data_IF_336678972615
#
_entry.id   IF_336678972615
#
_cell.length_a   1.000
_cell.length_b   1.000
_cell.length_c   1.000
_cell.angle_alpha   90.00
_cell.angle_beta   90.00
_cell.angle_gamma   90.00
#
_symmetry.space_group_name_H-M   'P 1'
#
loop_
_entity.id
_entity.type
_entity.pdbx_description
1 polymer ?
#
# COMPACT_ATOMS: atom_id res chain seq x y z
N UNK A 1 47.98 -52.67 28.26
CA UNK A 1 46.80 -54.02 27.92
C UNK A 1 45.90 -54.09 26.33
N UNK A 2 46.88 -53.44 25.49
CA UNK A 2 46.53 -53.44 24.28
C UNK A 2 47.16 -54.85 23.18
N UNK A 3 48.03 -55.33 23.42
CA UNK A 3 48.61 -55.85 22.87
C UNK A 3 49.08 -57.43 22.23
N UNK A 4 47.59 -57.87 22.82
CA UNK A 4 47.00 -58.93 22.63
C UNK A 4 45.62 -59.18 21.09
N UNK A 5 46.06 -60.17 20.33
CA UNK A 5 45.35 -60.55 19.92
C UNK A 5 43.51 -60.48 19.51
N UNK A 6 43.34 -60.92 21.02
CA UNK A 6 42.05 -60.51 21.92
C UNK A 6 41.38 -59.05 22.36
N UNK A 7 42.38 -58.51 22.47
CA UNK A 7 42.12 -57.06 22.91
C UNK A 7 42.32 -56.58 21.61
N UNK A 8 42.62 -56.38 20.71
CA UNK A 8 42.32 -55.43 19.33
C UNK A 8 40.75 -55.90 18.40
N UNK A 9 40.65 -57.05 19.16
CA UNK A 9 39.02 -57.90 18.66
C UNK A 9 37.78 -56.96 19.60
N UNK A 10 37.99 -57.54 20.55
CA UNK A 10 36.99 -56.75 21.63
C UNK A 10 36.65 -55.06 21.19
N UNK A 11 38.27 -54.13 21.20
CA UNK A 11 38.32 -52.91 20.47
C UNK A 11 37.39 -52.75 19.09
N UNK A 12 37.78 -54.08 17.97
CA UNK A 12 37.11 -53.75 17.09
C UNK A 12 35.70 -53.85 16.89
N UNK A 13 35.01 -54.92 17.82
CA UNK A 13 33.71 -54.58 17.87
C UNK A 13 33.22 -53.62 18.63
N UNK A 14 33.75 -52.59 19.86
CA UNK A 14 33.36 -52.00 20.63
C UNK A 14 33.01 -50.96 19.69
N UNK A 15 33.84 -50.92 18.54
CA UNK A 15 34.09 -49.32 17.57
C UNK A 15 32.73 -49.68 17.12
N UNK A 16 32.62 -51.15 16.16
CA UNK A 16 31.45 -51.21 15.33
C UNK A 16 30.21 -51.31 15.87
N UNK A 17 30.10 -51.72 17.39
CA UNK A 17 29.25 -51.46 17.74
C UNK A 17 28.82 -49.96 18.45
N UNK A 18 29.54 -49.02 18.68
CA UNK A 18 29.41 -47.70 18.79
C UNK A 18 29.12 -46.76 17.65
N UNK A 19 29.54 -47.17 16.54
CA UNK A 19 29.33 -46.56 14.95
C UNK A 19 28.36 -47.41 14.31
N UNK A 20 27.88 -48.15 14.52
CA UNK A 20 26.58 -49.23 14.00
C UNK A 20 25.02 -48.56 15.17
N UNK A 21 25.49 -48.14 16.62
CA UNK A 21 24.45 -47.59 17.12
C UNK A 21 24.14 -45.80 16.40
N UNK A 22 25.45 -45.11 16.30
CA UNK A 22 25.50 -44.01 15.61
C UNK A 22 24.72 -43.72 14.68
N UNK A 23 25.00 -44.59 13.79
CA UNK A 23 24.11 -44.34 12.24
C UNK A 23 22.68 -44.80 12.41
N UNK A 24 22.30 -45.75 13.43
CA UNK A 24 20.82 -45.72 14.10
C UNK A 24 20.11 -44.95 14.45
N UNK A 25 20.86 -43.62 15.68
CA UNK A 25 20.48 -42.95 16.60
C UNK A 25 20.57 -41.22 15.68
N UNK A 26 21.71 -41.52 15.01
CA UNK A 26 21.62 -39.94 13.98
C UNK A 26 21.28 -40.53 12.25
N UNK A 27 19.71 -40.42 12.62
CA UNK A 27 19.08 -40.49 10.86
C UNK A 27 19.71 -39.82 10.02
N UNK A 28 20.22 -40.19 8.72
CA UNK A 28 20.88 -39.55 8.02
C UNK A 28 20.38 -37.88 7.67
N UNK A 29 21.03 -37.27 7.56
CA UNK A 29 20.11 -35.85 6.65
C UNK A 29 20.03 -35.78 5.19
N UNK A 30 18.50 -35.83 4.98
CA UNK A 30 17.87 -36.03 3.70
C UNK A 30 18.28 -34.34 2.80
N UNK A 31 19.02 -34.28 1.91
CA UNK A 31 18.97 -33.02 0.91
C UNK A 31 17.63 -33.09 0.78
N UNK A 32 17.20 -32.04 -0.38
CA UNK A 32 15.81 -31.37 -0.58
C UNK A 32 15.74 -32.98 -1.72
N UNK A 33 16.53 -33.22 -2.45
CA UNK A 33 16.57 -34.26 -3.36
C UNK A 33 15.81 -35.44 -3.00
N UNK A 34 15.65 -35.68 -1.63
CA UNK A 34 15.60 -37.25 -0.62
C UNK A 34 13.92 -36.72 0.10
N UNK A 35 14.43 -35.37 0.59
CA UNK A 35 13.03 -34.94 1.55
C UNK A 35 12.08 -34.23 0.46
N UNK A 36 11.74 -34.05 -0.84
CA UNK A 36 11.45 -33.13 -1.10
C UNK A 36 11.62 -31.60 -0.87
N UNK A 37 11.17 -30.76 -1.46
CA UNK A 37 10.80 -28.96 -1.08
C UNK A 37 10.84 -28.02 -2.03
N UNK A 38 11.25 -27.01 -1.76
CA UNK A 38 11.16 -26.25 -2.53
C UNK A 38 12.87 -25.09 -2.96
N UNK A 39 12.91 -24.82 -3.89
CA UNK A 39 14.76 -23.86 -4.09
C UNK A 39 13.81 -23.05 -5.16
N UNK A 40 14.03 -21.86 -4.83
CA UNK A 40 13.64 -20.49 -5.32
C UNK A 40 15.11 -19.80 -5.55
N UNK A 41 14.97 -19.02 -7.03
CA UNK A 41 16.13 -18.17 -7.36
C UNK A 41 15.25 -16.94 -7.44
N UNK A 42 16.16 -16.24 -6.74
CA UNK A 42 15.06 -14.68 -6.41
C UNK A 42 16.20 -13.63 -7.09
N UNK A 43 15.74 -12.32 -8.15
CA UNK A 43 16.21 -11.64 -8.20
C UNK A 43 15.77 -10.22 -8.39
N UNK A 44 17.12 -9.34 -7.99
CA UNK A 44 16.47 -7.78 -8.16
C UNK A 44 15.59 -7.50 -9.36
N UNK A 45 14.48 -7.04 -9.39
CA UNK A 45 13.97 -6.68 -10.37
C UNK A 45 13.86 -4.79 -10.69
N UNK A 46 14.61 -4.91 -11.68
CA UNK A 46 15.44 -3.58 -12.21
C UNK A 46 14.97 -3.30 -13.96
N UNK A 47 13.92 -3.25 -14.30
CA UNK A 47 14.10 -2.86 -15.79
C UNK A 47 14.49 -2.27 -16.47
N UNK A 48 14.27 -0.99 -15.73
CA UNK A 48 15.14 0.31 -16.22
C UNK A 48 16.92 0.23 -15.89
N UNK A 49 17.23 -0.88 -15.34
CA UNK A 49 18.67 -0.86 -14.75
C UNK A 49 19.53 0.58 -14.26
N UNK A 50 18.30 1.06 -13.39
CA UNK A 50 18.84 2.29 -12.44
C UNK A 50 19.54 2.35 -11.51
N UNK A 51 19.51 1.26 -11.17
CA UNK A 51 20.68 0.80 -9.75
C UNK A 51 21.53 0.65 -9.95
N UNK A 52 22.29 1.34 -8.70
CA UNK A 52 23.95 1.29 -8.49
C UNK A 52 24.39 -0.45 -8.02
N UNK A 53 25.37 -0.75 -8.72
CA UNK A 53 25.90 -2.42 -8.22
C UNK A 53 25.94 -2.12 -6.26
N UNK A 54 26.19 -1.20 -5.63
CA UNK A 54 25.96 -0.81 -4.17
C UNK A 54 24.61 -0.68 -3.85
N UNK A 55 23.49 -0.68 -4.58
CA UNK A 55 22.10 -0.71 -4.40
C UNK A 55 21.62 -1.62 -4.15
N UNK A 56 22.32 -2.60 -5.50
CA UNK A 56 21.79 -3.98 -5.97
C UNK A 56 22.00 -4.88 -4.77
N UNK A 57 23.31 -4.20 -4.20
CA UNK A 57 24.03 -5.48 -2.97
C UNK A 57 22.93 -5.08 -1.55
N UNK A 58 23.09 -3.73 -1.78
CA UNK A 58 21.92 -3.53 -0.24
C UNK A 58 20.33 -4.08 -0.16
N UNK A 59 20.11 -4.15 -1.79
CA UNK A 59 18.40 -4.79 -2.05
C UNK A 59 18.75 -6.18 -1.62
N UNK A 60 19.40 -6.79 -1.91
CA UNK A 60 19.78 -8.50 -1.67
C UNK A 60 19.94 -8.33 -0.25
N UNK A 61 20.62 -7.74 0.60
CA UNK A 61 21.24 -7.63 1.92
C UNK A 61 19.99 -7.65 2.73
N UNK A 62 18.90 -7.40 2.22
CA UNK A 62 17.20 -6.70 3.18
C UNK A 62 16.68 -7.95 2.68
N UNK A 63 17.03 -8.43 1.36
CA UNK A 63 15.87 -9.05 0.55
C UNK A 63 16.20 -10.45 1.57
N UNK A 64 17.63 -10.92 1.99
CA UNK A 64 18.31 -12.26 2.67
C UNK A 64 17.25 -12.15 4.48
N UNK A 65 17.64 -10.95 4.46
CA UNK A 65 17.03 -10.85 6.27
C UNK A 65 15.51 -10.83 6.39
N UNK A 66 14.87 -10.17 5.28
CA UNK A 66 13.46 -10.45 5.35
C UNK A 66 12.80 -11.69 4.85
N UNK A 67 13.23 -12.54 3.79
CA UNK A 67 13.32 -13.99 3.53
C UNK A 67 13.46 -14.84 4.95
N UNK A 68 14.56 -14.87 5.92
CA UNK A 68 15.14 -15.13 7.18
C UNK A 68 13.72 -15.21 7.74
N UNK A 69 13.23 -14.23 8.20
CA UNK A 69 12.18 -13.94 9.10
C UNK A 69 10.83 -14.46 8.43
N UNK A 70 11.12 -14.31 6.83
CA UNK A 70 9.31 -14.92 6.95
C UNK A 70 9.49 -17.01 6.68
N UNK A 71 10.53 -17.05 6.52
CA UNK A 71 10.55 -18.78 6.56
C UNK A 71 10.82 -19.17 8.01
N UNK A 72 11.40 -18.45 9.08
CA UNK A 72 11.19 -18.59 10.64
C UNK A 72 9.68 -18.91 10.34
N UNK A 73 8.67 -17.63 10.53
CA UNK A 73 7.60 -17.78 10.67
C UNK A 73 6.64 -19.18 10.28
N UNK A 74 7.75 -19.58 8.86
CA UNK A 74 6.68 -21.25 7.86
C UNK A 74 6.91 -22.18 8.90
N UNK A 75 7.78 -21.95 9.99
CA UNK A 75 8.10 -22.87 10.56
C UNK A 75 8.93 -24.35 9.71
N UNK A 76 10.08 -23.77 8.72
CA UNK A 76 11.11 -24.72 8.48
C UNK A 76 12.01 -25.10 9.39
N UNK A 77 12.58 -26.10 9.45
CA UNK A 77 13.29 -26.91 10.42
C UNK A 77 14.80 -26.19 9.76
N UNK A 78 15.25 -26.22 8.72
CA UNK A 78 16.38 -26.16 8.14
C UNK A 78 16.41 -25.90 6.30
N UNK A 79 16.14 -24.28 6.83
CA UNK A 79 16.15 -23.26 5.49
C UNK A 79 17.98 -23.29 4.80
N UNK A 80 17.65 -22.75 3.97
CA UNK A 80 18.93 -22.87 3.40
C UNK A 80 18.80 -21.57 2.15
N UNK A 81 19.74 -20.17 3.34
CA UNK A 81 19.13 -19.38 2.62
C UNK A 81 21.04 -18.62 1.84
N UNK A 82 21.15 -18.12 0.68
CA UNK A 82 22.34 -18.23 0.34
C UNK A 82 22.53 -16.65 -0.95
N UNK A 83 23.40 -16.01 -0.73
CA UNK A 83 23.63 -14.53 -1.78
C UNK A 83 24.67 -15.21 -2.70
N UNK A 84 23.75 -15.36 -4.11
CA UNK A 84 24.95 -15.49 -5.41
C UNK A 84 25.30 -14.38 -6.46
N UNK A 85 26.87 -14.17 -6.29
CA UNK A 85 27.09 -12.67 -6.27
C UNK A 85 26.60 -11.71 -6.35
N UNK A 86 26.14 -10.12 -7.00
CA UNK A 86 25.46 -9.14 -5.95
C UNK A 86 24.04 -9.10 -6.42
N UNK A 87 23.47 -9.97 -7.28
CA UNK A 87 22.04 -9.91 -7.90
C UNK A 87 21.06 -10.85 -7.62
N UNK A 88 21.54 -12.23 -6.63
CA UNK A 88 20.57 -13.13 -6.35
C UNK A 88 20.84 -14.02 -5.82
N UNK A 89 19.63 -14.62 -4.83
CA UNK A 89 19.56 -14.89 -3.55
C UNK A 89 18.72 -16.05 -3.93
N UNK A 90 19.27 -17.35 -3.78
CA UNK A 90 18.95 -18.62 -3.63
C UNK A 90 18.46 -19.18 -2.13
N UNK A 91 16.93 -19.27 -2.30
CA UNK A 91 16.55 -19.81 -1.06
C UNK A 91 16.09 -21.54 -1.23
N UNK A 92 16.61 -22.50 -0.39
CA UNK A 92 16.07 -23.60 -0.56
C UNK A 92 15.66 -23.66 1.09
N UNK A 93 14.14 -24.56 0.64
CA UNK A 93 13.22 -24.81 2.09
C UNK A 93 12.54 -26.34 2.02
N UNK A 94 13.81 -27.46 2.51
CA UNK A 94 13.67 -28.61 2.47
C UNK A 94 11.92 -28.87 3.42
N UNK A 95 11.70 -29.97 3.37
CA UNK A 95 10.54 -30.85 4.43
C UNK A 95 9.68 -29.42 4.04
N UNK A 96 8.86 -28.74 3.15
CA UNK A 96 7.44 -27.51 2.60
C UNK A 96 6.50 -28.53 2.05
N UNK A 97 5.95 -28.77 2.28
CA UNK A 97 4.52 -29.45 2.04
C UNK A 97 3.79 -28.80 1.42
N UNK A 98 3.44 -27.59 1.50
CA UNK A 98 2.71 -26.49 0.84
C UNK A 98 3.47 -25.17 0.23
N UNK A 99 3.98 -25.68 -1.35
CA UNK A 99 4.73 -24.95 -2.02
C UNK A 99 4.22 -23.85 -2.38
N UNK A 100 3.00 -23.31 -2.61
CA UNK A 100 1.88 -22.71 -3.17
C UNK A 100 1.97 -21.40 -1.50
N UNK A 101 1.49 -22.21 -0.75
CA UNK A 101 1.75 -20.91 0.45
C UNK A 101 2.88 -20.84 0.78
N UNK A 102 4.16 -21.09 0.96
CA UNK A 102 5.13 -20.69 1.02
C UNK A 102 5.92 -19.43 -0.01
N UNK A 103 5.60 -19.92 -1.32
CA UNK A 103 5.94 -19.16 -2.73
C UNK A 103 4.88 -17.75 -2.38
N UNK A 104 3.55 -17.95 -1.96
CA UNK A 104 2.75 -16.45 -1.46
C UNK A 104 3.28 -15.75 -0.63
N UNK A 105 3.99 -16.47 0.43
CA UNK A 105 4.43 -15.73 1.96
C UNK A 105 5.90 -15.08 1.06
N UNK A 106 6.60 -15.64 0.70
CA UNK A 106 8.11 -15.59 0.42
C UNK A 106 7.62 -14.35 -1.11
N UNK A 107 6.39 -14.31 -1.87
CA UNK A 107 6.40 -13.02 -3.08
C UNK A 107 5.40 -12.10 -2.62
N UNK A 108 5.07 -11.88 -1.19
CA UNK A 108 3.76 -11.30 -1.06
C UNK A 108 5.17 -10.17 -0.44
N UNK A 109 5.36 -8.62 -0.95
CA UNK A 109 6.24 -7.52 -1.15
C UNK A 109 5.19 -6.37 -0.28
N UNK A 110 5.04 -6.88 1.09
CA UNK A 110 4.84 -6.19 2.41
C UNK A 110 5.55 -5.28 2.87
N UNK A 111 5.78 -4.39 1.98
CA UNK A 111 6.05 -2.80 2.50
C UNK A 111 4.92 -2.42 3.28
N UNK A 112 5.91 -1.93 4.51
CA UNK A 112 4.68 -1.05 5.76
C UNK A 112 5.45 0.50 5.56
N UNK A 113 4.46 1.03 5.71
CA UNK A 113 5.07 2.88 5.63
C UNK A 113 4.12 3.52 6.80
N UNK A 114 4.85 3.93 7.95
CA UNK A 114 4.10 4.88 8.56
C UNK A 114 4.10 6.30 7.93
N UNK A 115 3.28 7.07 8.12
CA UNK A 115 2.88 8.10 7.84
C UNK A 115 1.87 9.01 8.76
N UNK A 116 2.08 10.14 8.86
CA UNK A 116 1.35 11.59 9.54
C UNK A 116 0.16 11.20 9.09
N UNK A 117 -0.95 11.36 9.84
CA UNK A 117 -2.21 12.14 9.23
C UNK A 117 -2.15 13.53 9.49
N UNK A 118 -2.10 14.40 8.17
CA UNK A 118 -2.09 15.82 8.06
C UNK A 118 -3.72 16.32 8.46
N UNK A 119 -4.18 17.59 9.37
CA UNK A 119 -5.46 18.15 8.82
C UNK A 119 -5.71 18.26 7.31
N UNK A 120 -6.96 18.35 7.27
CA UNK A 120 -7.72 18.71 5.72
C UNK A 120 -7.43 20.31 5.32
N UNK A 121 -7.15 21.31 6.30
CA UNK A 121 -6.70 22.77 5.88
C UNK A 121 -5.48 22.45 5.33
N UNK A 122 -4.67 21.60 5.24
CA UNK A 122 -3.27 22.10 4.40
C UNK A 122 -4.16 21.64 2.71
N UNK A 123 -4.36 20.84 2.95
CA UNK A 123 -4.86 20.64 1.32
C UNK A 123 -6.48 21.08 0.89
N UNK A 124 -7.11 21.75 1.54
CA UNK A 124 -8.19 22.73 1.59
C UNK A 124 -7.81 23.88 0.20
N UNK A 125 -6.51 24.66 0.34
CA UNK A 125 -6.26 25.77 -0.31
C UNK A 125 -5.95 25.45 -1.88
N UNK A 126 -5.24 23.97 -1.99
CA UNK A 126 -4.88 23.11 -3.09
C UNK A 126 -5.97 22.62 -4.43
N UNK A 127 -6.85 22.31 -3.28
CA UNK A 127 -8.34 22.04 -3.66
C UNK A 127 -8.74 22.81 -5.17
N UNK A 128 -8.95 23.83 -5.09
CA UNK A 128 -9.19 24.98 -6.44
C UNK A 128 -8.12 24.91 -7.31
N UNK A 129 -6.83 24.00 -7.39
CA UNK A 129 -6.17 24.40 -8.45
C UNK A 129 -5.85 22.96 -8.79
N UNK A 130 -6.01 21.80 -8.17
CA UNK A 130 -6.51 20.63 -8.34
C UNK A 130 -8.06 20.45 -9.79
N UNK A 131 -8.83 21.01 -9.12
CA UNK A 131 -10.07 20.98 -9.92
C UNK A 131 -9.29 22.11 -11.45
N UNK A 132 -8.74 22.68 -11.22
CA UNK A 132 -8.39 23.66 -12.80
C UNK A 132 -7.51 23.48 -13.32
N UNK A 133 -6.82 22.18 -12.80
CA UNK A 133 -5.77 21.39 -13.43
C UNK A 133 -6.06 19.84 -14.33
N UNK A 134 -7.27 19.77 -13.49
CA UNK A 134 -8.27 18.63 -14.19
C UNK A 134 -8.76 19.04 -15.56
N UNK A 135 -9.82 20.13 -15.41
CA UNK A 135 -10.31 20.95 -16.02
C UNK A 135 -9.42 21.45 -17.18
N UNK A 136 -7.99 21.21 -16.71
CA UNK A 136 -7.18 21.90 -18.38
C UNK A 136 -6.54 20.39 -18.98
N UNK A 137 -6.37 19.44 -18.50
CA UNK A 137 -6.26 18.45 -18.89
C UNK A 137 -6.75 17.27 -19.54
N UNK A 138 -8.38 17.46 -18.99
CA UNK A 138 -9.32 16.43 -19.41
C UNK A 138 -10.29 17.24 -20.37
N UNK A 139 -11.13 16.57 -21.45
CA UNK A 139 -12.12 17.52 -21.96
C UNK A 139 -13.12 17.26 -21.22
N UNK A 140 -14.04 18.60 -21.28
CA UNK A 140 -15.61 18.21 -20.84
C UNK A 140 -15.76 16.98 -20.61
N UNK A 141 -16.43 16.13 -22.30
CA UNK A 141 -17.11 14.90 -22.14
C UNK A 141 -16.07 14.08 -21.19
N UNK A 142 -14.66 13.41 -21.10
CA UNK A 142 -14.35 12.95 -20.42
C UNK A 142 -14.16 13.39 -18.88
N UNK A 143 -14.62 14.40 -18.06
CA UNK A 143 -15.00 15.30 -17.47
C UNK A 143 -16.41 14.53 -16.62
N UNK A 144 -17.39 14.52 -17.51
CA UNK A 144 -18.42 14.17 -17.64
C UNK A 144 -18.58 12.60 -17.47
N UNK A 145 -18.07 11.60 -17.95
CA UNK A 145 -18.24 10.25 -18.33
C UNK A 145 -17.69 9.76 -16.68
N UNK A 146 -16.67 10.50 -16.40
CA UNK A 146 -16.00 10.17 -14.90
C UNK A 146 -17.02 10.86 -14.04
N UNK A 147 -17.54 11.67 -14.16
CA UNK A 147 -18.20 12.47 -12.82
C UNK A 147 -19.89 11.92 -12.79
N UNK A 148 -20.29 11.60 -14.12
CA UNK A 148 -21.70 11.48 -14.21
C UNK A 148 -22.11 10.25 -13.28
N UNK A 149 -21.29 9.50 -12.85
CA UNK A 149 -21.41 8.29 -11.98
C UNK A 149 -21.50 8.49 -10.89
N UNK A 150 -21.68 10.07 -9.93
CA UNK A 150 -21.79 10.53 -8.75
C UNK A 150 -22.91 11.10 -8.71
N UNK A 151 -24.73 10.93 -9.79
CA UNK A 151 -25.71 11.12 -9.47
C UNK A 151 -26.50 10.43 -9.97
N UNK A 152 -27.53 10.42 -9.39
CA UNK A 152 -29.08 9.61 -10.06
C UNK A 152 -29.27 11.04 -10.58
N UNK A 153 -28.80 11.04 -11.86
CA UNK A 153 -29.75 12.21 -12.38
C UNK A 153 -31.06 11.58 -12.44
N UNK A 154 -32.05 12.00 -12.07
CA UNK A 154 -33.37 11.49 -12.45
C UNK A 154 -33.51 12.37 -13.39
N UNK A 155 -33.95 11.16 -14.57
CA UNK A 155 -34.02 11.64 -16.18
C UNK A 155 -35.59 11.92 -15.68
N UNK A 156 -35.80 13.57 -15.42
CA UNK A 156 -37.24 14.47 -15.80
C UNK A 156 -36.87 15.85 -15.43
N UNK A 157 -37.19 16.48 -16.10
CA UNK A 157 -37.67 17.70 -16.15
C UNK A 157 -36.69 18.59 -15.71
N UNK A 158 -35.77 18.44 -17.05
CA UNK A 158 -35.55 20.02 -17.67
C UNK A 158 -37.20 21.01 -17.86
N UNK A 159 -37.14 21.39 -16.84
CA UNK A 159 -38.53 21.54 -17.61
C UNK A 159 -38.63 23.05 -19.12
N UNK A 160 -39.64 22.78 -19.84
CA UNK A 160 -39.19 23.49 -20.99
C UNK A 160 -39.94 24.93 -20.64
N UNK A 161 -40.57 25.38 -19.56
CA UNK A 161 -40.28 26.75 -18.64
C UNK A 161 -39.31 27.56 -18.50
N UNK A 162 -37.76 27.08 -18.15
CA UNK A 162 -36.58 27.73 -18.51
C UNK A 162 -35.96 28.24 -19.61
N UNK A 163 -36.76 27.61 -21.26
CA UNK A 163 -35.90 28.29 -22.25
C UNK A 163 -37.39 28.78 -22.71
N UNK A 164 -38.58 29.29 -22.26
CA UNK A 164 -39.17 30.06 -22.84
C UNK A 164 -39.79 31.36 -21.81
N UNK A 165 -39.23 31.48 -20.75
CA UNK A 165 -38.51 32.97 -19.96
C UNK A 165 -37.28 33.57 -20.47
N UNK A 166 -36.68 32.99 -21.26
CA UNK A 166 -34.65 33.70 -21.70
C UNK A 166 -35.33 34.42 -22.88
N UNK A 167 -36.70 34.98 -23.20
CA UNK A 167 -36.70 35.63 -24.53
C UNK A 167 -37.41 37.11 -24.69
N UNK A 168 -37.08 38.27 -24.23
CA UNK A 168 -38.08 39.13 -24.29
C UNK A 168 -36.99 40.97 -23.87
N UNK A 169 -36.34 41.56 -24.65
CA UNK A 169 -36.19 42.51 -24.47
C UNK A 169 -36.79 43.72 -24.31
N UNK A 170 -35.69 45.21 -23.51
CA UNK A 170 -36.27 46.23 -23.79
C UNK A 170 -36.91 47.23 -22.91
N UNK A 171 -36.93 48.07 -21.62
CA UNK A 171 -36.79 49.43 -21.82
C UNK A 171 -36.90 49.74 -20.40
N UNK A 172 -36.58 50.97 -19.76
CA UNK A 172 -36.71 52.10 -19.06
C UNK A 172 -36.03 52.58 -17.75
N UNK A 173 -36.01 53.76 -17.36
CA UNK A 173 -34.64 53.54 -16.11
C UNK A 173 -35.15 54.52 -14.86
N UNK A 174 -33.27 54.65 -13.99
CA UNK A 174 -34.09 55.47 -12.75
C UNK A 174 -34.36 54.54 -11.58
N UNK A 175 -33.34 54.52 -10.71
CA UNK A 175 -32.79 56.00 -9.86
C UNK A 175 -31.49 54.89 -9.19
N UNK A 176 -30.47 56.15 -8.54
CA UNK A 176 -29.21 55.55 -8.00
C UNK A 176 -29.05 55.87 -6.53
N UNK A 177 -28.61 54.21 -6.01
CA UNK A 177 -27.60 54.51 -5.25
C UNK A 177 -26.47 53.51 -4.93
N UNK A 178 -25.62 54.33 -4.88
CA UNK A 178 -23.82 53.74 -5.02
C UNK A 178 -23.47 52.94 -3.86
N UNK A 179 -23.05 51.82 -3.88
CA UNK A 179 -21.90 51.49 -3.41
C UNK A 179 -21.20 50.64 -4.21
N UNK A 180 -19.64 51.24 -5.21
CA UNK A 180 -18.78 50.55 -4.92
C UNK A 180 -18.80 49.11 -5.77
N UNK A 181 -17.56 49.24 -7.16
CA UNK A 181 -17.68 48.30 -7.89
C UNK A 181 -16.35 47.57 -7.57
N UNK A 182 -16.96 46.13 -7.36
CA UNK A 182 -15.87 45.19 -7.79
C UNK A 182 -16.73 44.51 -8.67
N UNK A 183 -15.39 44.10 -9.62
CA UNK A 183 -15.21 43.34 -11.18
C UNK A 183 -16.08 42.47 -11.04
N UNK A 184 -17.18 42.41 -12.22
CA UNK A 184 -18.07 41.21 -12.54
C UNK A 184 -17.27 40.75 -13.73
N UNK A 185 -15.92 39.33 -13.08
CA UNK A 185 -15.55 39.14 -13.68
C UNK A 185 -16.94 37.97 -14.08
N UNK A 186 -17.27 37.73 -15.51
CA UNK A 186 -18.04 36.50 -16.22
C UNK A 186 -17.77 35.17 -15.71
N UNK A 187 -18.99 34.82 -14.47
CA UNK A 187 -18.87 33.91 -13.85
C UNK A 187 -18.94 32.53 -14.59
N UNK A 188 -17.88 31.93 -15.01
CA UNK A 188 -18.46 30.42 -16.00
C UNK A 188 -18.32 29.42 -14.62
N UNK A 189 -19.41 28.66 -14.60
CA UNK A 189 -19.63 28.09 -13.41
C UNK A 189 -18.37 27.31 -13.32
N UNK A 190 -17.47 27.45 -11.84
CA UNK A 190 -16.09 26.92 -11.77
C UNK A 190 -16.77 25.34 -11.49
N UNK A 191 -16.40 24.95 -12.81
CA UNK A 191 -16.30 23.42 -12.87
C UNK A 191 -15.60 22.77 -11.79
N UNK A 192 -15.71 21.77 -10.87
CA UNK A 192 -15.44 21.18 -9.22
C UNK A 192 -15.50 19.85 -9.61
N UNK A 193 -14.71 19.14 -10.39
CA UNK A 193 -14.86 17.97 -10.82
C UNK A 193 -14.05 16.94 -9.66
N UNK A 194 -13.32 17.69 -8.80
CA UNK A 194 -12.55 16.93 -7.86
C UNK A 194 -13.63 16.94 -6.44
N UNK A 195 -13.51 18.61 -6.04
CA UNK A 195 -13.56 18.89 -4.89
C UNK A 195 -15.55 18.60 -4.81
N UNK A 196 -16.08 18.39 -5.66
CA UNK A 196 -17.73 17.63 -5.26
C UNK A 196 -17.90 16.70 -4.84
N UNK A 197 -16.54 15.68 -5.58
CA UNK A 197 -16.75 14.05 -5.08
C UNK A 197 -16.18 13.91 -3.43
N UNK A 198 -16.16 15.01 -3.01
CA UNK A 198 -15.24 14.56 -1.35
C UNK A 198 -16.34 15.40 -0.61
N UNK A 199 -17.15 14.83 0.40
CA UNK A 199 -17.42 14.98 1.47
C UNK A 199 -16.77 15.20 2.53
N UNK A 200 -17.15 15.95 3.98
CA UNK A 200 -16.64 16.14 5.33
C UNK A 200 -16.34 14.41 5.86
N UNK A 201 -14.93 14.55 5.99
CA UNK A 201 -14.50 13.47 7.15
C UNK A 201 -15.57 13.12 8.48
N UNK A 202 -15.27 11.82 8.61
CA UNK A 202 -15.74 11.37 9.97
C UNK A 202 -14.72 11.41 11.19
N UNK A 203 -13.41 11.70 10.63
CA UNK A 203 -12.29 11.13 11.02
C UNK A 203 -11.52 12.62 10.82
N UNK A 204 -10.40 12.68 11.68
CA UNK A 204 -9.76 14.03 11.23
C UNK A 204 -8.38 14.12 10.05
N UNK A 205 -8.30 15.13 9.16
CA UNK A 205 -7.50 14.38 8.29
C UNK A 205 -8.04 14.04 7.00
N UNK A 206 -9.41 13.73 7.00
CA UNK A 206 -10.11 12.67 6.00
C UNK A 206 -11.21 13.11 5.30
N UNK A 207 -11.35 13.09 4.02
CA UNK A 207 -12.65 13.18 3.17
C UNK A 207 -13.17 11.89 2.94
N UNK A 208 -14.57 12.18 3.17
CA UNK A 208 -15.72 10.97 2.72
C UNK A 208 -16.08 10.51 0.88
N UNK A 209 -15.07 9.58 0.40
CA UNK A 209 -15.85 9.88 -1.07
C UNK A 209 -16.33 8.85 -1.31
N UNK A 210 -17.64 8.71 -1.83
CA UNK A 210 -18.69 7.64 -2.00
C UNK A 210 -17.72 6.58 -2.92
N UNK A 211 -18.35 5.10 -2.82
CA UNK A 211 -17.57 4.37 -3.17
C UNK A 211 -17.75 3.91 -4.61
N UNK A 212 -18.91 4.38 -5.34
CA UNK A 212 -18.94 4.10 -6.72
C UNK A 212 -18.04 5.37 -7.57
N UNK A 213 -17.16 6.92 -6.50
CA UNK A 213 -16.57 7.56 -7.63
C UNK A 213 -15.22 7.98 -7.01
N UNK A 214 -14.58 6.65 -6.24
CA UNK A 214 -13.72 6.20 -5.88
C UNK A 214 -12.27 5.98 -7.35
N UNK A 215 -12.40 5.18 -8.18
CA UNK A 215 -12.10 4.97 -9.54
C UNK A 215 -12.12 6.29 -10.02
N UNK A 216 -13.06 7.00 -10.22
CA UNK A 216 -13.07 8.76 -10.90
C UNK A 216 -11.75 9.39 -10.25
N UNK A 217 -11.78 9.35 -8.58
CA UNK A 217 -10.48 10.24 -7.82
C UNK A 217 -9.66 9.45 -8.04
N UNK A 218 -9.38 8.27 -8.01
CA UNK A 218 -7.97 7.84 -8.46
C UNK A 218 -7.36 8.23 -10.04
N UNK A 219 -7.93 8.36 -10.71
CA UNK A 219 -8.11 8.21 -12.46
C UNK A 219 -7.84 9.84 -12.26
N UNK A 220 -8.38 10.44 -11.36
CA UNK A 220 -7.57 12.50 -11.30
C UNK A 220 -6.12 12.57 -10.97
N UNK A 221 -6.16 11.73 -9.68
CA UNK A 221 -4.85 12.02 -8.78
C UNK A 221 -3.51 11.13 -9.65
N UNK A 222 -4.02 10.08 -10.83
CA UNK A 222 -2.87 9.57 -11.29
C UNK A 222 -2.44 10.79 -12.45
N UNK A 223 -3.02 11.27 -13.18
CA UNK A 223 -2.72 12.51 -13.81
C UNK A 223 -1.13 13.33 -13.37
N UNK A 224 -0.56 13.45 -14.46
CA UNK A 224 1.07 14.10 -13.88
C UNK A 224 0.82 15.59 -13.25
N UNK A 225 -0.77 16.29 -13.66
CA UNK A 225 -0.45 17.58 -13.36
C UNK A 225 -1.02 18.34 -12.02
N UNK A 226 -1.99 17.30 -11.94
CA UNK A 226 -2.57 17.06 -10.40
C UNK A 226 -1.87 16.91 -9.79
N UNK A 227 -0.84 16.09 -9.84
CA UNK A 227 0.54 15.93 -8.80
C UNK A 227 1.42 17.14 -8.53
N UNK A 228 1.40 17.63 -9.73
CA UNK A 228 2.16 18.39 -9.59
C UNK A 228 1.79 19.93 -8.77
N UNK A 229 0.56 19.97 -8.69
CA UNK A 229 -0.24 21.23 -8.08
C UNK A 229 -0.75 20.84 -6.62
N UNK A 230 -0.74 19.52 -6.02
CA UNK A 230 -0.78 18.92 -4.92
C UNK A 230 0.60 19.61 -3.84
N UNK A 231 0.35 20.07 -2.87
CA UNK A 231 1.60 20.46 -2.22
C UNK A 231 3.30 19.25 -1.93
N UNK A 232 3.87 19.76 -1.76
CA UNK A 232 5.17 18.58 -1.92
C UNK A 232 5.41 17.70 -0.73
N UNK A 233 4.80 18.15 0.73
CA UNK A 233 4.86 17.63 1.46
C UNK A 233 3.95 16.73 2.07
N UNK A 234 2.80 16.68 0.59
CA UNK A 234 1.21 15.64 1.11
C UNK A 234 1.11 14.79 0.16
N UNK A 235 0.46 13.50 0.45
CA UNK A 235 -0.10 12.80 -0.29
C UNK A 235 -1.58 12.29 -0.31
N UNK A 236 -2.61 11.90 -1.16
CA UNK A 236 -3.68 11.42 -0.86
C UNK A 236 -3.85 9.87 -0.89
N UNK A 237 -3.96 9.32 0.04
CA UNK A 237 -4.65 7.58 -0.21
C UNK A 237 -5.68 7.27 0.77
N UNK A 238 -6.18 6.52 -0.01
CA UNK A 238 -7.52 5.71 0.17
C UNK A 238 -7.56 4.56 0.95
N UNK A 239 -8.44 4.96 2.20
CA UNK A 239 -9.06 3.47 3.10
C UNK A 239 -8.98 2.37 2.15
N UNK A 240 -8.25 1.07 2.81
CA UNK A 240 -8.68 0.03 1.77
C UNK A 240 -9.86 -0.81 2.35
N UNK A 241 -10.84 -0.53 3.32
CA UNK A 241 -12.04 -0.95 3.94
C UNK A 241 -13.42 0.48 3.59
N UNK A 242 -14.22 -0.39 3.01
CA UNK A 242 -15.59 0.63 2.87
C UNK A 242 -15.64 1.61 4.33
N UNK A 243 -16.45 2.33 4.70
CA UNK A 243 -17.10 2.37 5.31
C UNK A 243 -18.57 3.00 5.38
N UNK A 244 -19.73 2.32 6.28
CA UNK A 244 -20.97 3.05 6.11
C UNK A 244 -21.38 4.24 7.04
N UNK A 245 -21.73 4.84 5.95
CA UNK A 245 -22.05 6.07 7.09
C UNK A 245 -23.73 6.58 6.23
N UNK A 246 -24.72 5.83 7.25
CA UNK A 246 -26.02 5.81 7.00
C UNK A 246 -26.56 4.90 6.01
N UNK A 247 -27.20 5.27 4.80
CA UNK A 247 -27.65 4.52 3.93
C UNK A 247 -26.40 4.35 2.87
N UNK A 248 -25.09 4.86 3.11
CA UNK A 248 -24.20 4.90 1.65
C UNK A 248 -23.01 4.15 2.10
N UNK A 249 -22.24 3.92 1.72
CA UNK A 249 -20.99 3.14 1.65
C UNK A 249 -19.77 4.61 1.14
N UNK A 250 -19.10 5.23 2.04
CA UNK A 250 -17.77 5.60 1.42
C UNK A 250 -16.58 5.06 1.94
N UNK A 251 -15.31 5.79 0.89
CA UNK A 251 -13.84 5.26 1.17
C UNK A 251 -13.39 6.68 2.37
N UNK A 252 -12.16 6.33 2.70
CA UNK A 252 -12.02 7.84 3.76
C UNK A 252 -10.74 7.87 2.72
N UNK A 253 -10.76 9.08 2.31
CA UNK A 253 -9.11 9.65 1.33
C UNK A 253 -8.73 10.86 2.51
N UNK A 254 -7.65 9.80 2.99
CA UNK A 254 -6.62 10.49 4.40
C UNK A 254 -5.76 11.55 3.53
N UNK A 255 -5.85 12.50 4.01
CA UNK A 255 -4.49 13.53 3.87
C UNK A 255 -3.32 13.11 4.74
N UNK A 256 -2.47 12.76 4.25
CA UNK A 256 -1.28 12.25 4.64
C UNK A 256 0.38 13.09 4.15
N UNK A 257 0.99 13.30 5.16
CA UNK A 257 2.47 13.34 4.68
C UNK A 257 3.01 12.49 4.08
N UNK A 258 3.50 13.55 2.76
CA UNK A 258 4.44 12.47 1.67
C UNK A 258 5.30 11.33 2.02
N UNK A 259 6.37 12.12 3.04
CA UNK A 259 7.31 10.56 3.53
C UNK A 259 7.05 10.20 4.43
N UNK A 260 7.59 8.88 4.37
CA UNK A 260 7.16 7.90 5.94
C UNK A 260 7.89 8.25 6.77
N UNK A 261 7.84 8.64 8.22
CA UNK A 261 8.90 8.45 9.34
C UNK A 261 9.01 7.31 9.62
N UNK A 262 8.32 6.35 9.57
CA UNK A 262 8.92 4.98 9.60
C UNK A 262 8.49 3.66 9.19
N UNK A 263 9.10 2.73 8.98
CA UNK A 263 9.05 1.89 7.90
C UNK A 263 8.60 0.16 9.21
N UNK A 264 8.33 -0.55 8.34
CA UNK A 264 8.15 -2.17 9.07
C UNK A 264 9.09 -2.58 9.63
N UNK A 265 10.57 -1.93 9.38
CA UNK A 265 11.73 -2.70 9.38
C UNK A 265 11.81 -2.24 11.32
N UNK A 266 11.59 -1.51 11.51
CA UNK A 266 11.62 -0.63 13.10
C UNK A 266 10.55 -1.51 13.97
N UNK A 267 9.91 -1.95 13.38
CA UNK A 267 8.86 -2.80 14.22
C UNK A 267 9.29 -4.55 14.76
N UNK A 268 9.27 -4.46 16.79
CA UNK A 268 9.36 -5.94 16.91
C UNK A 268 8.21 -6.33 17.23
N UNK A 269 6.98 -6.20 17.35
CA UNK A 269 6.16 -6.58 17.46
C UNK A 269 4.63 -5.84 16.88
N UNK A 270 3.63 -6.59 16.78
CA UNK A 270 2.34 -5.82 16.55
C UNK A 270 1.32 -6.73 16.82
N UNK A 271 0.25 -6.00 18.24
CA UNK A 271 -0.62 -6.72 18.63
C UNK A 271 -1.98 -6.12 18.19
N UNK A 272 -2.89 -6.42 17.31
CA UNK A 272 -4.22 -5.90 17.26
C UNK A 272 -5.28 -5.97 18.39
N UNK A 273 -5.67 -4.91 18.93
CA UNK A 273 -6.52 -5.32 20.22
C UNK A 273 -7.48 -3.97 19.65
N UNK A 274 -8.61 -3.77 21.02
CA UNK A 274 -9.52 -3.17 20.63
C UNK A 274 -9.36 -2.21 22.17
N UNK A 275 -9.18 -0.38 21.90
CA UNK A 275 -9.49 0.14 23.37
C UNK A 275 -10.82 -0.32 24.29
N UNK A 276 -10.30 -0.49 25.45
CA UNK A 276 -11.08 -0.91 26.27
C UNK A 276 -12.33 0.31 27.07
N UNK A 277 -11.67 1.56 26.69
CA UNK A 277 -12.37 2.41 27.31
C UNK A 277 -13.67 2.28 25.71
N UNK A 278 -13.05 2.76 24.49
CA UNK A 278 -13.72 3.32 23.38
C UNK A 278 -14.00 1.95 22.37
N UNK A 279 -13.94 1.14 22.44
CA UNK A 279 -13.92 -0.41 22.06
C UNK A 279 -13.98 -0.20 19.94
N UNK A 280 -12.57 0.91 20.29
CA UNK A 280 -11.83 1.31 18.80
C UNK A 280 -10.96 0.38 18.71
N UNK A 281 -11.04 -0.03 17.07
CA UNK A 281 -9.92 -1.08 16.87
C UNK A 281 -8.49 -0.34 17.30
N UNK A 282 -6.95 -0.99 17.35
CA UNK A 282 -6.20 -0.38 18.59
C UNK A 282 -4.88 -1.57 18.10
N UNK A 283 -3.79 -1.04 17.33
CA UNK A 283 -2.53 -1.88 17.10
C UNK A 283 -1.47 -1.34 18.19
N UNK A 284 -1.25 -2.43 18.75
CA UNK A 284 -0.07 -1.99 19.92
C UNK A 284 1.17 -2.40 19.01
N UNK A 285 1.85 -1.35 18.92
CA UNK A 285 3.45 -1.65 18.76
C UNK A 285 4.72 -1.89 19.48
N UNK A 286 5.54 -2.42 19.56
CA UNK A 286 6.85 -2.86 19.90
C UNK A 286 7.89 -2.17 18.40
N UNK A 287 8.46 -1.23 19.33
CA UNK A 287 10.00 -1.08 18.15
C UNK A 287 11.28 -1.32 18.61
N UNK A 288 12.01 -1.85 17.94
CA UNK A 288 13.49 -2.39 18.00
C UNK A 288 14.51 -0.83 18.55
N UNK A 289 15.96 -1.31 18.86
CA UNK A 289 16.64 -0.39 19.25
C UNK A 289 16.88 0.79 18.26
N UNK A 290 16.40 0.36 17.06
CA UNK A 290 16.47 1.33 16.07
C UNK A 290 15.56 2.27 15.51
N UNK A 291 14.60 1.99 16.08
CA UNK A 291 13.15 2.76 16.37
C UNK A 291 12.85 3.80 17.39
#
# INVERSE_FOLDING_TARGET
MLSSLRGRLALILVVVAISGWQLYSDGLKQGLDLQGGMHLVLEVDDPDSTLTTEARADAIDRAERIIRTRVDELGVEEPLIQKVGSERLIVELAGIRDEERAKSILNEAAFLEFKLVLPTTEVEPTLSRLDRAIVATLSEDEIARLGQRAAPVTPGQRTIEDLLFTGGDTSRPADSAATQAEDTVSTRPTARPFTALLNTGDVEGSYLVATEDVESIQSFLALGEVQRALPRDVSLTFETQPVGVGVRTYRRLYVLEKDAFMTGEALQSAIAGRDPQFNQSQVQFELNRAG
#
